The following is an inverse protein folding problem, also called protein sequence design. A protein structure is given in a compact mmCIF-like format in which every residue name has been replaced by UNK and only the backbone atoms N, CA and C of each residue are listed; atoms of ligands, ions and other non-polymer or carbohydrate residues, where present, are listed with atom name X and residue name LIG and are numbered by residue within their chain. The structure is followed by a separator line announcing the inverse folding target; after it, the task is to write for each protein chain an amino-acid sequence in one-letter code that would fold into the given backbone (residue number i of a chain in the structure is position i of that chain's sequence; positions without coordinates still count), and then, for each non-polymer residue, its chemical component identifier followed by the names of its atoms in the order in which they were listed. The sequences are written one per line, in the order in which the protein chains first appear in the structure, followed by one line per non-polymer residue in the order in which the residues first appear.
data_IF_095039076921
#
_entry.id   IF_095039076921
#
_cell.length_a   1.000
_cell.length_b   1.000
_cell.length_c   1.000
_cell.angle_alpha   90.00
_cell.angle_beta   90.00
_cell.angle_gamma   90.00
#
_symmetry.space_group_name_H-M   'P 1'
#
loop_
_entity.id
_entity.type
_entity.pdbx_description
1 polymer ?
#
# COMPACT_ATOMS: atom_id res chain seq x y z
N UNK A 1 34.41 -3.13 7.02
CA UNK A 1 33.51 -4.47 7.44
C UNK A 1 32.78 -4.42 7.90
N UNK A 2 32.73 -3.22 9.04
CA UNK A 2 31.89 -2.73 9.70
C UNK A 2 31.06 -1.68 9.42
N UNK A 3 31.68 -0.94 8.66
CA UNK A 3 30.95 0.30 8.13
C UNK A 3 29.78 0.10 6.76
N UNK A 4 30.39 -0.94 6.43
CA UNK A 4 29.64 -1.33 4.92
C UNK A 4 28.17 -2.06 5.58
N UNK A 5 28.67 -2.70 6.77
CA UNK A 5 27.23 -3.17 7.39
C UNK A 5 26.23 -1.66 7.98
N UNK A 6 27.22 -0.96 8.23
CA UNK A 6 26.03 0.49 8.70
C UNK A 6 25.41 1.21 7.95
N UNK A 7 26.23 0.85 6.34
CA UNK A 7 25.49 1.48 5.18
C UNK A 7 24.25 1.13 4.84
N UNK A 8 24.88 -0.82 4.52
CA UNK A 8 23.81 -1.07 4.75
C UNK A 8 22.17 -1.25 5.17
N UNK A 9 22.47 -1.55 6.30
CA UNK A 9 21.34 -1.03 7.50
C UNK A 9 20.68 0.05 7.36
N UNK A 10 21.81 1.03 7.13
CA UNK A 10 20.93 2.37 6.86
C UNK A 10 20.02 3.01 5.31
N UNK A 11 20.49 2.11 4.76
CA UNK A 11 19.51 1.83 3.14
C UNK A 11 18.59 0.94 3.45
N UNK A 12 18.85 -0.55 4.25
CA UNK A 12 17.15 -1.50 4.31
C UNK A 12 16.01 -0.51 5.54
N UNK A 13 16.56 0.41 6.31
CA UNK A 13 15.55 1.48 7.16
C UNK A 13 15.48 2.85 6.46
N UNK A 14 15.64 3.08 5.45
CA UNK A 14 15.52 3.96 4.42
C UNK A 14 14.75 3.35 3.19
N UNK A 15 14.73 2.55 3.27
CA UNK A 15 13.42 1.72 2.54
C UNK A 15 12.84 1.17 2.60
N UNK A 16 12.44 0.62 3.93
CA UNK A 16 11.47 0.78 4.52
C UNK A 16 10.37 1.82 4.52
N UNK A 17 11.12 2.92 5.31
CA UNK A 17 10.39 4.59 5.14
C UNK A 17 10.09 4.74 3.97
N UNK A 18 10.42 4.68 2.97
CA UNK A 18 10.02 5.03 1.68
C UNK A 18 8.79 3.86 0.98
N UNK A 19 9.23 3.17 1.47
CA UNK A 19 7.92 1.84 0.86
C UNK A 19 6.72 2.40 2.11
N UNK A 20 7.06 2.69 2.96
CA UNK A 20 5.64 3.09 4.19
C UNK A 20 5.20 4.28 3.61
N UNK A 21 5.69 5.32 3.30
CA UNK A 21 5.61 6.29 2.21
C UNK A 21 4.08 6.17 1.07
N UNK A 22 5.06 5.24 0.38
CA UNK A 22 4.63 4.74 -0.55
C UNK A 22 3.09 4.05 -0.28
N UNK A 23 2.92 3.47 0.92
CA UNK A 23 1.73 2.51 0.90
C UNK A 23 0.43 3.82 1.72
N UNK A 24 0.68 4.41 2.01
CA UNK A 24 -0.01 6.27 2.86
C UNK A 24 -0.38 6.44 1.40
N UNK A 25 0.73 6.82 0.63
CA UNK A 25 -0.01 7.43 -0.77
C UNK A 25 -0.77 6.36 -1.56
N UNK A 26 -0.19 5.37 -1.32
CA UNK A 26 -1.69 4.29 -2.21
C UNK A 26 -2.89 3.83 -1.40
N UNK A 27 -2.86 4.19 -0.22
CA UNK A 27 -3.98 4.16 0.83
C UNK A 27 -5.15 5.48 0.35
N UNK A 28 -4.60 6.82 0.79
CA UNK A 28 -5.09 7.68 0.11
C UNK A 28 -5.83 7.44 -0.94
N UNK A 29 -4.65 7.31 -1.81
CA UNK A 29 -5.62 6.94 -3.32
C UNK A 29 -6.93 6.07 -3.57
N UNK A 30 -6.10 4.95 -2.88
CA UNK A 30 -7.71 4.28 -3.06
C UNK A 30 -8.52 4.28 -2.27
N UNK A 31 -8.55 5.31 -1.40
CA UNK A 31 -10.03 5.72 -0.20
C UNK A 31 -10.43 6.55 -1.34
N UNK A 32 -10.01 7.70 -2.18
CA UNK A 32 -10.37 8.60 -2.76
C UNK A 32 -11.22 7.86 -4.21
N UNK A 33 -10.53 6.68 -4.79
CA UNK A 33 -11.18 6.22 -5.48
C UNK A 33 -12.61 5.17 -5.23
N UNK A 34 -12.77 4.95 -4.19
CA UNK A 34 -13.98 3.99 -3.45
C UNK A 34 -15.13 4.91 -2.80
N UNK A 35 -14.71 6.14 -2.72
CA UNK A 35 -15.24 7.28 -2.80
C UNK A 35 -15.96 7.85 -4.17
N UNK A 36 -14.97 8.01 -4.92
CA UNK A 36 -15.63 8.27 -5.93
C UNK A 36 -16.07 7.03 -6.76
N UNK A 37 -16.05 5.93 -7.08
CA UNK A 37 -16.90 4.67 -7.29
C UNK A 37 -18.26 4.50 -6.27
N UNK A 38 -18.21 4.98 -5.51
CA UNK A 38 -19.37 4.69 -4.70
C UNK A 38 -20.75 5.94 -4.64
N UNK A 39 -19.85 7.47 -5.34
CA UNK A 39 -20.89 8.29 -5.94
C UNK A 39 -20.95 8.52 -7.56
N UNK A 40 -20.22 8.05 -8.57
CA UNK A 40 -20.14 8.09 -9.34
C UNK A 40 -21.47 7.21 -10.60
N UNK A 41 -22.40 8.10 -10.73
CA UNK A 41 -23.54 6.97 -11.16
C UNK A 41 -23.32 7.31 -12.84
N UNK A 42 -23.63 5.70 -13.44
CA UNK A 42 -23.83 5.37 -14.99
C UNK A 42 -24.46 4.50 -14.53
N UNK A 43 -25.27 4.78 -15.61
CA UNK A 43 -26.91 4.35 -16.24
C UNK A 43 -27.33 3.86 -14.78
N UNK A 44 -27.50 4.65 -14.24
CA UNK A 44 -28.46 4.85 -12.74
C UNK A 44 -28.13 3.77 -11.77
N UNK A 45 -26.69 3.71 -11.99
CA UNK A 45 -26.34 2.84 -10.76
C UNK A 45 -25.02 3.73 -10.37
N UNK A 46 -24.63 3.03 -8.88
CA UNK A 46 -22.87 4.15 -8.81
C UNK A 46 -22.00 3.14 -9.41
N UNK A 47 -20.58 3.02 -9.53
CA UNK A 47 -19.80 2.56 -10.90
C UNK A 47 -19.32 1.39 -9.46
N UNK A 48 -19.41 1.58 -8.24
CA UNK A 48 -18.52 0.37 -7.45
C UNK A 48 -19.58 -1.21 -7.75
N UNK A 49 -21.08 -0.51 -8.43
CA UNK A 49 -21.73 -2.15 -8.26
C UNK A 49 -21.50 -2.79 -9.43
N UNK A 50 -20.69 -1.77 -10.42
CA UNK A 50 -20.06 -2.72 -11.26
C UNK A 50 -19.08 -3.79 -11.22
N UNK A 51 -19.12 -4.95 -11.79
CA UNK A 51 -18.38 -6.17 -11.18
C UNK A 51 -17.20 -6.01 -11.74
N UNK A 52 -16.62 -5.85 -12.13
CA UNK A 52 -15.40 -4.90 -12.65
C UNK A 52 -14.57 -3.78 -11.83
N UNK A 53 -15.53 -2.49 -11.93
CA UNK A 53 -14.49 -2.02 -10.94
C UNK A 53 -14.65 -2.65 -9.64
N UNK A 54 -15.54 -3.00 -8.86
CA UNK A 54 -15.71 -4.04 -7.31
C UNK A 54 -14.33 -5.32 -7.52
N UNK A 55 -14.54 -5.79 -8.45
CA UNK A 55 -13.39 -6.58 -8.80
C UNK A 55 -11.87 -5.83 -8.68
N UNK A 56 -11.36 -4.80 -9.48
CA UNK A 56 -10.34 -3.87 -9.55
C UNK A 56 -10.44 -3.93 -7.74
N UNK A 57 -11.05 -2.95 -7.30
CA UNK A 57 -10.83 -2.32 -6.27
C UNK A 57 -10.33 -3.35 -4.79
N UNK A 58 -10.84 -4.61 -4.70
CA UNK A 58 -10.81 -5.25 -3.97
C UNK A 58 -9.14 -5.82 -4.08
N UNK A 59 -8.91 -5.89 -5.45
CA UNK A 59 -7.71 -6.62 -5.82
C UNK A 59 -6.51 -5.25 -4.99
N UNK A 60 -6.96 -4.04 -5.21
CA UNK A 60 -5.97 -3.18 -4.88
C UNK A 60 -6.18 -2.79 -3.32
N UNK A 61 -7.33 -3.13 -2.73
CA UNK A 61 -7.08 -3.50 -1.23
C UNK A 61 -6.20 -4.86 -0.81
N UNK A 62 -6.23 -5.75 -1.25
CA UNK A 62 -5.92 -6.83 -0.88
C UNK A 62 -3.94 -6.61 -1.16
N UNK A 63 -3.48 -5.64 -2.67
CA UNK A 63 -2.32 -5.68 -2.46
C UNK A 63 -2.02 -4.59 -1.43
N UNK A 64 -2.47 -3.33 -1.54
CA UNK A 64 -2.35 -2.62 -0.43
C UNK A 64 -1.57 -3.22 0.87
N UNK A 65 -3.07 -4.37 1.71
CA UNK A 65 -2.42 -5.23 2.71
C UNK A 65 -1.64 -5.69 2.36
N UNK A 66 -1.14 -6.56 1.61
CA UNK A 66 -0.16 -7.27 1.59
C UNK A 66 1.47 -6.47 1.64
N UNK A 67 1.49 -5.55 0.78
CA UNK A 67 2.19 -4.48 1.34
C UNK A 67 2.62 -4.33 2.75
N UNK A 68 1.09 -3.87 3.32
CA UNK A 68 1.29 -3.16 4.58
C UNK A 68 2.15 -4.25 5.47
N UNK A 69 1.95 -5.21 5.63
CA UNK A 69 2.44 -6.90 6.37
C UNK A 69 3.81 -7.09 5.98
N UNK A 70 4.17 -6.82 4.13
CA UNK A 70 5.53 -6.87 4.24
C UNK A 70 6.42 -5.80 4.79
N UNK A 71 5.84 -4.26 5.04
CA UNK A 71 6.78 -3.66 5.57
C UNK A 71 7.11 -3.76 6.75
N UNK A 72 6.32 -3.62 7.50
CA UNK A 72 6.06 -4.43 9.03
C UNK A 72 6.78 -5.67 9.26
N UNK A 73 6.61 -7.09 8.32
CA UNK A 73 7.81 -7.44 8.62
C UNK A 73 9.34 -7.18 8.50
N UNK A 74 9.33 -6.08 7.45
CA UNK A 74 10.74 -5.89 7.38
C UNK A 74 11.15 -4.84 8.36
N UNK A 75 10.47 -3.64 9.11
CA UNK A 75 10.73 -3.00 10.08
C UNK A 75 10.66 -3.76 11.29
N UNK A 76 10.07 -5.17 11.36
CA UNK A 76 10.03 -5.78 12.63
C UNK A 76 11.88 -6.66 12.57
N UNK A 77 12.56 -6.76 11.10
CA UNK A 77 13.48 -7.91 11.18
C UNK A 77 15.02 -7.13 11.52
N UNK A 78 14.57 -5.90 11.18
CA UNK A 78 15.46 -4.71 11.34
C UNK A 78 15.60 -4.38 12.88
N UNK A 79 14.58 -4.16 13.72
CA UNK A 79 14.85 -4.20 15.35
C UNK A 79 15.32 -5.55 15.74
N UNK A 80 14.94 -6.68 15.12
CA UNK A 80 16.49 -8.22 16.01
C UNK A 80 17.02 -7.99 15.48
N UNK A 81 17.47 -7.09 13.98
CA UNK A 81 19.02 -7.71 14.57
C UNK A 81 19.63 -7.06 13.20
#
# INVERSE_FOLDING_TARGET
VGTYGIVLESLSENRIGVSANCIGMARGAFDAALDFAKTRIVRGRPIIEYQAIAHKLADMAADIEAAKWFVYYGAWRVDQG
#
